data_IF_492827767476
#
_entry.id   IF_492827767476
#
_cell.length_a   1.000
_cell.length_b   1.000
_cell.length_c   1.000
_cell.angle_alpha   90.00
_cell.angle_beta   90.00
_cell.angle_gamma   90.00
#
_symmetry.space_group_name_H-M   'P 1'
#
loop_
_entity.id
_entity.type
_entity.pdbx_description
1 polymer ?
#
# COMPACT_ATOMS: atom_id res chain seq x y z
N UNK A 1 16.22 -10.39 -11.96
CA UNK A 1 15.39 -9.80 -11.55
C UNK A 1 14.21 -10.56 -12.38
N UNK A 2 13.45 -11.29 -12.45
CA UNK A 2 12.50 -11.95 -13.38
C UNK A 2 11.79 -10.13 -14.21
N UNK A 3 11.87 -10.58 -15.33
CA UNK A 3 11.35 -9.10 -16.20
C UNK A 3 9.92 -9.98 -16.61
N UNK A 4 9.17 -8.97 -15.68
CA UNK A 4 7.52 -9.18 -16.00
C UNK A 4 7.12 -8.87 -17.04
N UNK A 5 6.06 -9.38 -17.75
CA UNK A 5 5.99 -9.52 -19.29
C UNK A 5 5.22 -8.36 -19.83
N UNK A 6 5.32 -7.44 -20.64
CA UNK A 6 4.61 -5.84 -20.68
C UNK A 6 3.17 -5.93 -20.75
N UNK A 7 2.42 -7.29 -21.05
CA UNK A 7 0.90 -7.47 -21.19
C UNK A 7 0.82 -7.43 -19.46
N UNK A 8 1.90 -8.15 -18.50
CA UNK A 8 0.72 -8.05 -17.35
C UNK A 8 1.56 -6.65 -16.40
N UNK A 9 1.98 -5.90 -16.56
CA UNK A 9 2.44 -4.35 -16.65
C UNK A 9 1.06 -3.70 -16.86
N UNK A 10 0.77 -3.86 -18.71
CA UNK A 10 -0.23 -3.04 -18.98
C UNK A 10 -1.54 -3.65 -18.43
N UNK A 11 -1.81 -4.65 -17.76
CA UNK A 11 -3.24 -5.12 -17.65
C UNK A 11 -3.66 -4.12 -16.23
N UNK A 12 -3.26 -3.84 -15.57
CA UNK A 12 -3.34 -2.81 -14.52
C UNK A 12 -4.67 -1.24 -14.97
N UNK A 13 -4.01 -0.94 -16.47
CA UNK A 13 -4.81 0.04 -16.74
C UNK A 13 -6.42 -0.03 -17.42
N UNK A 14 -6.42 -1.29 -17.37
CA UNK A 14 -8.38 -1.40 -17.30
C UNK A 14 -8.86 -1.47 -16.00
N UNK A 15 -8.04 -1.56 -14.92
CA UNK A 15 -8.31 -1.78 -14.12
C UNK A 15 -8.64 -0.16 -13.70
N UNK A 16 -7.74 0.56 -13.55
CA UNK A 16 -7.75 2.03 -13.10
C UNK A 16 -8.80 2.68 -14.17
N UNK A 17 -8.91 2.33 -15.41
CA UNK A 17 -9.71 2.79 -15.82
C UNK A 17 -11.26 2.64 -15.70
N UNK A 18 -11.63 1.33 -15.27
CA UNK A 18 -12.70 1.42 -14.31
C UNK A 18 -13.43 1.92 -13.54
N UNK A 19 -12.71 2.19 -12.18
CA UNK A 19 -12.12 3.25 -10.90
C UNK A 19 -13.16 4.76 -11.65
N UNK A 20 -12.06 5.19 -12.77
CA UNK A 20 -12.64 6.53 -13.51
C UNK A 20 -13.81 6.76 -13.43
N UNK A 21 -14.26 5.72 -14.35
CA UNK A 21 -15.66 5.48 -15.07
C UNK A 21 -17.00 5.01 -14.03
N UNK A 22 -16.78 4.35 -13.34
CA UNK A 22 -17.86 3.82 -12.21
C UNK A 22 -18.10 4.66 -11.26
N UNK A 23 -18.29 5.88 -10.93
CA UNK A 23 -18.11 6.70 -9.74
C UNK A 23 -19.91 6.68 -9.49
N UNK A 24 -20.63 6.19 -10.61
CA UNK A 24 -22.16 6.24 -10.51
C UNK A 24 -22.56 5.31 -10.10
N UNK A 25 -21.92 3.93 -10.04
CA UNK A 25 -21.97 2.50 -9.47
C UNK A 25 -21.22 2.42 -8.20
N UNK A 26 -22.01 2.63 -6.99
CA UNK A 26 -21.00 2.68 -5.91
C UNK A 26 -20.35 1.36 -5.57
N UNK A 27 -21.20 0.51 -5.94
CA UNK A 27 -21.18 -0.61 -5.87
C UNK A 27 -19.82 -1.62 -6.66
N UNK A 28 -19.90 -1.04 -7.76
CA UNK A 28 -18.49 -1.21 -8.47
C UNK A 28 -17.09 -0.50 -8.27
N UNK A 29 -17.04 0.78 -7.88
CA UNK A 29 -15.94 1.65 -7.13
C UNK A 29 -15.80 0.33 -6.13
N UNK A 30 -16.76 0.41 -5.23
CA UNK A 30 -15.65 -0.15 -3.63
C UNK A 30 -15.39 -1.54 -4.35
N UNK A 31 -15.77 -2.12 -5.20
CA UNK A 31 -15.19 -3.44 -5.40
C UNK A 31 -13.93 -3.47 -6.25
N UNK A 32 -13.78 -2.25 -7.37
CA UNK A 32 -12.39 -2.16 -7.46
C UNK A 32 -11.60 -1.31 -6.38
N UNK A 33 -12.12 -0.51 -5.84
CA UNK A 33 -11.22 -0.06 -4.52
C UNK A 33 -10.24 -1.48 -3.98
N UNK A 34 -11.39 -2.53 -4.07
CA UNK A 34 -11.29 -3.49 -2.93
C UNK A 34 -10.46 -4.27 -3.55
N UNK A 35 -10.36 -4.43 -5.20
CA UNK A 35 -9.26 -5.30 -5.43
C UNK A 35 -7.83 -4.74 -6.06
N UNK A 36 -7.76 -3.21 -5.67
CA UNK A 36 -6.82 -2.82 -6.01
C UNK A 36 -6.11 -2.62 -4.69
N UNK A 37 -6.58 -2.73 -3.36
CA UNK A 37 -6.10 -2.94 -2.07
C UNK A 37 -5.20 -4.15 -1.92
N UNK A 38 -6.25 -5.36 -2.60
CA UNK A 38 -5.39 -6.87 -2.52
C UNK A 38 -4.44 -6.77 -3.40
N UNK A 39 -4.58 -6.03 -4.58
CA UNK A 39 -3.46 -6.20 -5.63
C UNK A 39 -2.69 -5.28 -5.26
N UNK A 40 -1.73 -4.42 -4.25
CA UNK A 40 -1.34 -4.10 -3.67
C UNK A 40 -0.78 -4.34 -2.46
N UNK A 41 -1.47 -5.54 -1.67
CA UNK A 41 -0.74 -6.11 -0.65
C UNK A 41 -0.59 -7.49 -0.79
N UNK A 42 -0.66 -8.12 -2.44
CA UNK A 42 -0.48 -9.25 -2.69
C UNK A 42 0.70 -9.21 -2.91
N UNK A 43 1.98 -8.32 -3.51
CA UNK A 43 3.05 -8.46 -3.83
C UNK A 43 3.79 -6.75 -4.13
N UNK A 44 4.79 -6.69 -3.41
CA UNK A 44 5.47 -5.05 -3.61
C UNK A 44 5.44 -4.84 -5.24
N UNK A 45 5.94 -5.73 -6.21
CA UNK A 45 6.40 -5.49 -7.22
C UNK A 45 4.87 -4.63 -8.01
N UNK A 46 3.58 -5.70 -7.70
CA UNK A 46 2.09 -5.05 -8.13
C UNK A 46 2.41 -3.60 -7.77
N UNK A 47 2.50 -3.06 -6.43
CA UNK A 47 2.28 -2.34 -5.69
C UNK A 47 2.99 -0.86 -6.54
N UNK A 48 3.93 -1.37 -6.96
CA UNK A 48 5.41 -0.45 -8.26
C UNK A 48 4.43 -0.32 -9.33
N UNK A 49 4.16 -1.39 -10.03
CA UNK A 49 3.53 -1.23 -11.51
C UNK A 49 1.99 -0.35 -11.46
N UNK A 50 1.42 -0.44 -10.11
CA UNK A 50 0.04 0.43 -10.28
C UNK A 50 0.34 1.77 -9.90
N UNK A 51 1.89 1.98 -9.00
CA UNK A 51 2.01 3.52 -8.81
C UNK A 51 2.89 4.12 -10.43
N UNK A 52 3.31 3.41 -10.90
CA UNK A 52 4.20 3.55 -12.37
C UNK A 52 2.67 4.30 -13.22
N UNK A 53 1.42 3.37 -12.96
CA UNK A 53 0.50 3.29 -13.71
C UNK A 53 -0.49 4.53 -13.37
N UNK A 54 -0.49 5.03 -12.73
CA UNK A 54 -0.93 6.66 -12.48
C UNK A 54 -2.15 6.22 -11.36
N UNK A 55 -1.67 5.14 -10.21
CA UNK A 55 -3.12 4.51 -9.25
C UNK A 55 -3.28 5.80 -8.26
N UNK A 56 -1.98 6.59 -8.22
CA UNK A 56 -2.05 8.21 -6.95
C UNK A 56 -3.25 9.21 -7.75
N UNK A 57 -3.14 9.07 -8.96
CA UNK A 57 -4.07 10.01 -10.35
C UNK A 57 -5.30 9.80 -9.73
N UNK A 58 -5.76 8.44 -10.08
CA UNK A 58 -7.12 7.56 -10.49
C UNK A 58 -7.42 8.05 -8.94
N UNK A 59 -7.23 7.90 -7.66
CA UNK A 59 -7.50 7.50 -6.38
C UNK A 59 -8.00 9.24 -5.85
N UNK A 60 -6.90 10.63 -6.74
CA UNK A 60 -7.35 11.43 -5.75
C UNK A 60 -8.75 12.43 -7.06
N UNK A 61 -8.76 11.53 -8.51
CA UNK A 61 -9.23 11.95 -8.95
C UNK A 61 -10.63 11.45 -8.87
N UNK A 62 -10.83 10.10 -8.03
CA UNK A 62 -12.05 9.13 -7.89
C UNK A 62 -12.36 9.90 -6.64
N UNK A 63 -11.67 10.86 -5.59
CA UNK A 63 -12.17 11.21 -4.29
C UNK A 63 -12.52 12.77 -4.76
N UNK A 64 -11.75 13.72 -5.44
CA UNK A 64 -12.65 14.80 -6.21
C UNK A 64 -14.31 14.81 -7.10
N UNK A 65 -13.72 13.70 -7.92
CA UNK A 65 -15.60 13.67 -8.04
C UNK A 65 -16.30 12.74 -7.18
N UNK A 66 -16.31 12.18 -6.27
CA UNK A 66 -16.74 11.67 -5.14
C UNK A 66 -17.40 12.81 -4.39
N UNK A 67 -16.72 13.87 -3.88
CA UNK A 67 -17.02 15.28 -3.67
C UNK A 67 -18.14 16.16 -4.35
N UNK A 68 -17.42 16.01 -5.70
CA UNK A 68 -18.69 16.97 -6.23
C UNK A 68 -20.20 16.01 -6.45
N UNK A 69 -20.09 14.61 -6.34
CA UNK A 69 -21.67 13.93 -6.18
C UNK A 69 -22.14 13.59 -5.02
N UNK A 70 -21.57 14.54 -4.41
CA UNK A 70 -21.94 13.95 -2.12
C UNK A 70 -23.43 14.22 -2.19
N UNK A 71 -24.05 14.84 -3.02
CA UNK A 71 -25.64 15.52 -2.85
C UNK A 71 -26.42 14.63 -3.50
N UNK A 72 -25.68 13.78 -4.58
CA UNK A 72 -26.59 12.87 -5.29
C UNK A 72 -26.51 11.25 -4.73
N UNK A 73 -25.00 11.11 -3.81
CA UNK A 73 -25.33 9.50 -3.23
C UNK A 73 -25.54 9.81 -1.71
N UNK A 74 -26.24 8.14 -1.95
CA UNK A 74 -26.54 7.65 -0.08
C UNK A 74 -25.42 8.26 0.73
N UNK A 75 -25.38 8.68 2.18
CA UNK A 75 -24.73 8.74 2.47
C UNK A 75 -23.72 7.45 3.33
N UNK A 76 -24.55 6.53 3.49
CA UNK A 76 -23.97 5.48 3.78
C UNK A 76 -22.67 4.83 2.73
N UNK A 77 -23.25 4.69 1.25
CA UNK A 77 -22.14 4.50 0.36
C UNK A 77 -20.83 5.86 0.07
N UNK A 78 -21.48 7.21 0.07
CA UNK A 78 -20.47 7.73 0.16
C UNK A 78 -19.12 7.60 1.12
N UNK A 79 -19.78 7.47 2.27
CA UNK A 79 -18.48 7.00 3.30
C UNK A 79 -17.95 6.01 3.55
N UNK A 80 -18.36 4.85 3.00
CA UNK A 80 -17.72 4.07 2.39
C UNK A 80 -16.54 3.76 1.75
N UNK A 81 -16.96 4.56 0.23
CA UNK A 81 -15.98 4.46 -0.94
C UNK A 81 -15.01 5.83 -0.52
N UNK A 82 -15.36 6.81 0.46
CA UNK A 82 -14.10 7.01 1.06
C UNK A 82 -13.39 6.81 2.06
N UNK A 83 -14.09 5.49 3.22
CA UNK A 83 -13.04 4.30 3.71
C UNK A 83 -12.32 3.64 2.72
N UNK A 84 -12.56 3.35 1.92
CA UNK A 84 -11.88 2.76 0.76
C UNK A 84 -10.43 3.64 0.61
N UNK A 85 -10.83 4.42 0.10
CA UNK A 85 -9.83 5.35 -0.56
C UNK A 85 -8.34 5.88 0.73
N UNK A 86 -8.74 5.61 1.44
CA UNK A 86 -8.17 5.99 3.07
C UNK A 86 -7.33 4.44 2.94
N UNK A 87 -8.29 3.88 3.35
CA UNK A 87 -7.55 2.33 3.10
C UNK A 87 -6.29 2.01 1.86
N UNK A 88 -6.73 2.50 0.71
CA UNK A 88 -5.69 2.24 -0.07
C UNK A 88 -4.62 3.71 0.03
N UNK A 89 -4.80 5.04 0.69
CA UNK A 89 -3.89 5.73 0.77
C UNK A 89 -2.52 5.14 1.95
N UNK A 90 -3.51 4.45 3.17
CA UNK A 90 -2.58 3.96 3.61
C UNK A 90 -1.67 2.73 3.33
N UNK A 91 -1.98 2.38 2.63
CA UNK A 91 -0.97 0.84 1.82
C UNK A 91 -0.17 1.62 0.92
N UNK A 92 -0.64 2.25 0.90
CA UNK A 92 0.77 2.84 -0.48
C UNK A 92 1.33 3.98 0.16
N UNK A 93 0.80 4.50 1.13
CA UNK A 93 1.89 5.47 2.29
C UNK A 93 2.80 3.93 2.81
N UNK A 94 2.92 2.90 3.80
CA UNK A 94 3.18 1.70 3.68
C UNK A 94 4.14 1.52 2.93
N UNK A 95 3.42 0.83 1.91
CA UNK A 95 4.85 0.07 0.76
C UNK A 95 5.76 1.11 0.18
N UNK A 96 5.25 2.76 0.52
CA UNK A 96 6.50 3.70 0.21
C UNK A 96 7.46 3.68 1.36
N UNK A 97 7.14 3.89 2.21
CA UNK A 97 7.80 3.84 3.80
C UNK A 97 8.79 2.28 3.84
N UNK A 98 8.28 1.16 3.49
CA UNK A 98 8.71 0.10 3.44
C UNK A 98 9.64 -0.18 1.82
N UNK A 99 10.07 0.70 1.16
CA UNK A 99 10.64 0.47 0.26
C UNK A 99 11.89 1.01 -0.01
N UNK A 100 12.82 1.30 -0.65
CA UNK A 100 14.10 1.73 -0.63
C UNK A 100 14.32 2.72 -1.82
N UNK A 101 14.55 4.03 -1.70
CA UNK A 101 14.94 4.35 -3.24
C UNK A 101 14.20 6.47 -2.52
N UNK A 102 15.05 7.13 -3.42
CA UNK A 102 14.30 8.24 -3.59
C UNK A 102 13.03 8.52 -3.78
N UNK A 103 12.52 7.87 -4.88
CA UNK A 103 11.25 7.94 -5.59
C UNK A 103 10.07 7.15 -4.44
N UNK A 104 9.96 6.45 -3.56
CA UNK A 104 9.09 6.43 -2.38
C UNK A 104 8.66 7.63 -1.61
N UNK A 105 9.91 8.56 -0.81
CA UNK A 105 9.53 9.36 -0.46
C UNK A 105 8.88 10.31 -1.18
N UNK A 106 8.90 10.81 -2.69
CA UNK A 106 8.13 11.63 -3.54
C UNK A 106 6.52 11.11 -3.44
N UNK A 107 6.40 9.60 -3.53
CA UNK A 107 4.94 9.28 -3.35
C UNK A 107 4.60 9.79 -2.44
N UNK A 108 5.30 9.79 -1.25
CA UNK A 108 4.73 10.54 0.07
C UNK A 108 4.50 11.60 -0.11
N UNK A 109 5.04 13.03 -0.74
CA UNK A 109 5.13 14.44 -0.69
C UNK A 109 3.85 14.11 -2.02
N UNK A 110 4.04 13.41 -2.85
CA UNK A 110 2.85 13.46 -4.13
C UNK A 110 1.77 13.40 -3.20
N UNK A 111 1.60 12.70 -2.17
CA UNK A 111 0.10 12.50 -1.32
C UNK A 111 -0.13 13.40 -0.20
N UNK A 112 0.57 13.96 0.80
CA UNK A 112 0.90 15.15 0.90
C UNK A 112 0.79 16.89 0.02
N UNK A 113 1.21 16.98 -1.09
CA UNK A 113 0.63 17.75 -1.65
C UNK A 113 -0.87 17.94 -2.34
N UNK A 114 -1.22 16.30 -3.06
CA UNK A 114 -2.43 16.63 -3.32
C UNK A 114 -3.42 16.83 -2.32
N UNK A 115 -3.56 15.74 -1.54
CA UNK A 115 -4.52 16.59 -0.09
C UNK A 115 -4.40 17.85 0.14
N UNK A 116 -2.85 18.26 0.47
CA UNK A 116 -2.82 19.92 0.21
C UNK A 116 -3.77 20.62 -0.80
N UNK A 117 -3.98 20.43 -1.59
CA UNK A 117 -4.88 20.75 -2.73
C UNK A 117 -6.17 20.86 -2.44
N UNK A 118 -6.37 19.88 -2.05
CA UNK A 118 -7.83 19.51 -1.32
C UNK A 118 -8.61 20.40 -0.22
N UNK A 119 -7.44 20.76 1.01
CA UNK A 119 -7.46 21.26 1.74
C UNK A 119 -7.87 22.80 1.33
N UNK A 120 -7.57 23.25 -0.01
CA UNK A 120 -7.67 24.42 -0.12
C UNK A 120 -9.14 24.55 -0.74
N UNK A 121 -10.16 24.00 -1.12
CA UNK A 121 -11.66 23.86 -1.26
C UNK A 121 -12.56 24.66 -0.56
N UNK A 122 -13.45 25.21 -1.19
CA UNK A 122 -14.46 26.23 -0.51
C UNK A 122 -15.34 25.18 0.19
N UNK A 123 -15.35 23.91 -0.11
CA UNK A 123 -16.29 23.08 -0.01
C UNK A 123 -15.53 22.81 1.99
N UNK A 124 -16.16 22.94 3.03
CA UNK A 124 -15.48 22.99 4.05
C UNK A 124 -15.58 21.16 4.41
N UNK A 125 -16.28 20.10 4.10
CA UNK A 125 -16.08 19.24 4.23
C UNK A 125 -15.80 18.45 3.54
N UNK A 126 -14.66 18.80 2.32
CA UNK A 126 -14.02 18.69 1.79
C UNK A 126 -12.48 18.80 2.11
N UNK A 127 -12.76 20.12 2.84
CA UNK A 127 -11.57 20.56 3.36
C UNK A 127 -11.23 19.55 4.51
N UNK A 128 -12.36 19.30 5.26
CA UNK A 128 -12.41 18.35 6.45
C UNK A 128 -11.64 17.02 6.48
N UNK A 129 -12.45 16.60 5.12
CA UNK A 129 -11.73 15.46 4.49
C UNK A 129 -11.04 14.99 4.08
N UNK A 130 -10.33 16.41 3.41
CA UNK A 130 -8.53 15.78 3.08
C UNK A 130 -8.00 16.19 3.94
N UNK A 131 -7.90 16.90 5.24
CA UNK A 131 -7.21 17.45 6.68
C UNK A 131 -7.03 15.88 7.11
N UNK A 132 -8.35 14.99 7.21
CA UNK A 132 -8.42 13.56 7.67
C UNK A 132 -7.49 12.31 7.22
N UNK A 133 -7.61 12.67 6.43
CA UNK A 133 -6.85 11.91 5.16
C UNK A 133 -5.26 11.64 4.99
N UNK A 134 -4.79 13.16 5.30
CA UNK A 134 -3.27 13.48 5.66
C UNK A 134 -3.26 13.17 7.00
N UNK A 135 -4.11 13.81 7.83
CA UNK A 135 -3.49 12.85 9.32
C UNK A 135 -3.64 11.52 9.19
N UNK A 136 -4.13 10.90 8.29
CA UNK A 136 -4.11 9.28 8.46
C UNK A 136 -2.89 8.99 7.70
N UNK A 137 -2.76 9.34 6.63
CA UNK A 137 -1.69 9.00 5.98
C UNK A 137 0.04 9.02 6.87
N UNK A 138 0.08 10.48 7.48
CA UNK A 138 1.13 10.86 7.87
C UNK A 138 0.73 9.48 9.47
N UNK A 139 0.17 9.44 10.21
CA UNK A 139 -0.24 8.53 11.22
C UNK A 139 0.22 7.21 10.49
N UNK A 140 -0.25 6.70 9.81
CA UNK A 140 0.38 5.49 8.63
C UNK A 140 2.29 5.35 8.68
N UNK A 141 2.61 6.45 8.29
CA UNK A 141 4.17 6.72 7.86
C UNK A 141 4.90 6.64 9.78
N UNK A 142 4.19 7.24 10.27
CA UNK A 142 4.97 7.19 11.72
C UNK A 142 4.83 5.76 12.22
N UNK A 143 3.57 5.46 12.26
CA UNK A 143 3.34 4.21 12.91
C UNK A 143 4.36 2.75 12.19
N UNK A 144 3.94 2.84 10.93
CA UNK A 144 5.39 2.14 10.33
C UNK A 144 6.80 2.37 10.87
N UNK A 145 7.21 3.47 10.39
CA UNK A 145 8.30 3.41 11.18
C UNK A 145 8.74 3.33 12.19
N UNK A 146 7.85 3.63 13.13
CA UNK A 146 8.17 3.02 14.88
C UNK A 146 8.31 1.65 15.28
N UNK A 147 7.59 1.16 14.14
CA UNK A 147 7.25 -0.53 13.99
C UNK A 147 8.63 -0.99 13.71
N UNK A 148 9.26 -0.97 12.74
CA UNK A 148 10.48 -1.06 11.93
C UNK A 148 11.58 -1.05 13.10
N UNK A 149 11.85 0.57 13.02
CA UNK A 149 12.74 1.17 14.22
C UNK A 149 13.11 0.44 15.30
N UNK A 150 12.33 -0.11 15.92
CA UNK A 150 11.99 -0.64 17.15
C UNK A 150 12.09 -2.12 17.19
N UNK A 151 12.11 -2.79 15.78
CA UNK A 151 12.26 -4.52 15.31
C UNK A 151 14.35 -4.43 15.63
N UNK A 152 14.86 -4.51 16.66
CA UNK A 152 16.19 -4.73 17.33
C UNK A 152 16.84 -5.82 16.42
N UNK A 153 17.68 -6.24 15.69
CA UNK A 153 17.87 -7.42 15.11
C UNK A 153 18.36 -8.58 16.55
N UNK A 154 18.74 -7.92 17.26
CA UNK A 154 19.33 -8.62 18.52
C UNK A 154 18.62 -9.59 19.84
N UNK A 155 17.22 -8.89 19.60
CA UNK A 155 16.28 -9.64 20.19
C UNK A 155 16.22 -11.17 19.85
N UNK A 156 16.25 -11.22 18.66
CA UNK A 156 15.55 -12.50 17.76
C UNK A 156 16.93 -13.77 17.56
N UNK A 157 18.03 -13.34 18.97
CA UNK A 157 18.94 -14.59 18.84
C UNK A 157 19.25 -15.10 19.65
N UNK A 158 17.80 -15.43 20.82
CA UNK A 158 17.67 -15.70 21.66
C UNK A 158 16.51 -16.58 21.60
N UNK A 159 16.37 -18.34 22.00
CA UNK A 159 16.02 -18.90 22.13
C UNK A 159 15.90 -20.04 20.57
N UNK A 160 17.03 -20.57 20.86
CA UNK A 160 17.61 -22.41 20.20
C UNK A 160 18.00 -22.56 20.99
N UNK A 161 17.33 -23.20 22.46
CA UNK A 161 18.53 -24.47 22.98
C UNK A 161 18.40 -25.64 22.07
N UNK A 162 19.09 -25.93 21.38
CA UNK A 162 19.61 -27.52 20.88
C UNK A 162 20.24 -28.05 21.98
N UNK A 163 19.39 -29.38 22.50
CA UNK A 163 19.89 -30.14 23.38
C UNK A 163 20.90 -30.72 22.77
N UNK A 164 22.19 -30.91 23.29
CA UNK A 164 23.72 -31.51 23.19
C UNK A 164 23.42 -32.80 23.77
N UNK A 165 23.12 -33.64 23.02
CA UNK A 165 23.23 -35.04 23.47
C UNK A 165 24.87 -35.35 23.10
N UNK A 166 25.59 -36.45 24.25
CA UNK A 166 27.01 -37.00 23.87
C UNK A 166 26.76 -38.14 23.36
N UNK A 167 26.68 -38.56 21.89
CA UNK A 167 27.17 -39.96 21.25
C UNK A 167 28.49 -39.87 21.13
N UNK A 168 29.11 -40.84 21.42
CA UNK A 168 30.31 -40.66 21.35
C UNK A 168 30.20 -42.26 19.71
N UNK A 169 30.92 -42.00 18.98
CA UNK A 169 30.39 -43.28 18.26
C UNK A 169 32.27 -42.74 16.85
N UNK A 170 33.25 -43.13 17.69
CA UNK A 170 34.22 -44.16 16.92
C UNK A 170 34.63 -43.16 15.03
N UNK A 171 35.82 -42.65 15.23
CA UNK A 171 36.26 -42.31 14.03
C UNK A 171 36.92 -43.63 13.17
N UNK A 172 36.24 -44.43 12.59
CA UNK A 172 37.15 -44.95 11.53
C UNK A 172 38.28 -44.98 10.71
N UNK A 173 39.13 -45.00 11.24
CA UNK A 173 40.13 -44.93 10.16
C UNK A 173 40.14 -45.92 9.08
N UNK A 174 39.97 -45.02 7.57
CA UNK A 174 40.25 -45.80 6.38
C UNK A 174 41.35 -45.48 5.85
N UNK A 175 42.23 -47.09 6.03
CA UNK A 175 43.49 -47.50 5.64
C UNK A 175 43.24 -48.09 4.28
N UNK A 176 44.19 -47.89 3.31
CA UNK A 176 44.73 -48.21 2.04
C UNK A 176 44.30 -48.95 0.89
N UNK A 177 44.49 -48.29 -0.14
CA UNK A 177 45.66 -48.81 -1.42
C UNK A 177 44.50 -50.04 -2.32
N UNK A 178 44.58 -49.52 -3.24
CA UNK A 178 45.42 -49.98 -4.91
C UNK A 178 45.22 -49.16 -5.46
#
# INVERSE_FOLDING_TARGET
>A
MENIPPFRKRCIIPILGLLENSLYENSLVHNGLCLLLQLLNACPKLADILLDHGLLYVLFNTLSTLNGLENGIPPNDYKLVVCDIQQLLVAVTIHSCSSSGSQYFRIIEDLITLLGYMQTSKVRRTQEMATALQFRVIQAAIDFIKTTANQDPQKSSSYVHVPTSPHYALQQKRKSIA
#
